data_IF_404484980147
#
_entry.id   IF_404484980147
#
_cell.length_a   1.000
_cell.length_b   1.000
_cell.length_c   1.000
_cell.angle_alpha   90.00
_cell.angle_beta   90.00
_cell.angle_gamma   90.00
#
_symmetry.space_group_name_H-M   'P 1'
#
loop_
_entity.id
_entity.type
_entity.pdbx_description
1 polymer ?
#
# COMPACT_ATOMS: atom_id res chain seq x y z
N UNK A 1 -21.97 9.56 -10.98
CA UNK A 1 -21.53 9.84 -9.84
C UNK A 1 -22.49 11.08 -9.14
N UNK A 2 -22.09 11.17 -7.84
CA UNK A 2 -23.31 12.03 -7.03
C UNK A 2 -22.23 13.39 -6.91
N UNK A 3 -22.99 14.81 -7.49
CA UNK A 3 -22.46 15.84 -7.47
C UNK A 3 -23.28 16.87 -6.81
N UNK A 4 -22.87 16.82 -5.29
CA UNK A 4 -23.25 17.86 -3.91
C UNK A 4 -22.73 19.04 -4.19
N UNK A 5 -22.03 19.53 -4.90
CA UNK A 5 -21.18 21.01 -4.85
C UNK A 5 -21.89 22.20 -4.29
N UNK A 6 -23.43 21.78 -4.30
CA UNK A 6 -24.41 22.80 -3.51
C UNK A 6 -24.53 22.20 -1.79
N UNK A 7 -24.16 21.27 -1.43
CA UNK A 7 -24.13 21.27 -0.11
C UNK A 7 -25.91 20.42 0.40
N UNK A 8 -26.57 19.81 -0.24
CA UNK A 8 -27.92 20.05 -0.46
C UNK A 8 -28.22 18.64 0.09
N UNK A 9 -27.01 17.30 0.33
CA UNK A 9 -26.67 16.33 1.43
C UNK A 9 -26.16 16.75 2.76
N UNK A 10 -26.80 16.75 3.67
CA UNK A 10 -26.18 17.22 5.45
C UNK A 10 -26.09 16.68 5.81
N UNK A 11 -26.37 15.11 5.66
CA UNK A 11 -26.24 13.71 6.27
C UNK A 11 -25.26 13.04 5.84
N UNK A 12 -24.06 12.93 6.81
CA UNK A 12 -22.81 12.10 6.80
C UNK A 12 -23.53 10.42 6.58
N UNK A 13 -22.95 10.06 5.54
CA UNK A 13 -23.01 8.68 5.41
C UNK A 13 -21.65 7.74 5.64
N UNK A 14 -21.50 7.10 5.62
CA UNK A 14 -19.85 5.36 6.23
C UNK A 14 -20.55 4.99 4.68
N UNK A 15 -18.90 4.79 4.26
CA UNK A 15 -18.71 3.20 3.56
C UNK A 15 -19.95 2.05 4.09
N UNK A 16 -20.38 1.49 3.26
CA UNK A 16 -21.52 0.53 3.24
C UNK A 16 -22.67 1.21 3.59
N UNK A 17 -23.29 2.29 3.91
CA UNK A 17 -24.56 2.75 4.16
C UNK A 17 -24.95 2.84 2.67
N UNK A 18 -26.23 2.15 2.90
CA UNK A 18 -27.44 2.18 1.64
C UNK A 18 -28.20 3.47 1.73
N UNK A 19 -28.25 4.16 1.06
CA UNK A 19 -29.36 5.45 0.47
C UNK A 19 -30.09 4.89 -0.73
N UNK A 20 -31.36 5.43 0.13
CA UNK A 20 -32.80 5.21 -0.80
C UNK A 20 -33.71 6.74 -0.67
N UNK A 21 -34.34 6.94 -1.55
CA UNK A 21 -35.18 7.92 -1.76
C UNK A 21 -34.35 9.45 -2.12
N UNK A 22 -33.42 8.54 -2.81
CA UNK A 22 -32.46 10.04 -3.44
C UNK A 22 -33.04 10.67 -4.78
N UNK A 23 -33.48 12.19 -4.49
CA UNK A 23 -33.70 12.80 -5.61
C UNK A 23 -33.09 14.09 -5.72
N UNK A 24 -33.22 14.07 -7.42
CA UNK A 24 -32.22 15.21 -8.28
C UNK A 24 -32.11 15.33 -9.54
N UNK A 25 -31.78 15.80 -10.01
CA UNK A 25 -31.44 16.48 -11.91
C UNK A 25 -30.33 15.60 -12.16
N UNK A 26 -30.55 15.15 -13.24
CA UNK A 26 -29.66 14.70 -14.03
C UNK A 26 -28.33 15.83 -14.17
N UNK A 27 -26.96 15.75 -14.91
CA UNK A 27 -26.49 16.45 -15.08
C UNK A 27 -25.42 16.28 -15.93
N UNK A 28 -23.89 16.67 -16.68
CA UNK A 28 -23.20 15.73 -17.16
C UNK A 28 -21.76 17.34 -16.58
N UNK A 29 -20.42 16.43 -16.98
CA UNK A 29 -19.36 17.01 -16.75
C UNK A 29 -18.05 16.56 -17.23
N UNK A 30 -17.51 16.88 -18.11
CA UNK A 30 -16.59 16.63 -19.07
C UNK A 30 -16.37 14.90 -19.29
N UNK A 31 -17.81 14.46 -20.45
CA UNK A 31 -17.93 13.38 -20.33
C UNK A 31 -18.96 12.42 -18.73
N UNK A 32 -18.66 12.80 -17.66
CA UNK A 32 -19.06 12.29 -16.44
C UNK A 32 -20.81 12.65 -16.32
N UNK A 33 -21.45 10.87 -16.34
CA UNK A 33 -23.01 11.74 -15.71
C UNK A 33 -23.01 11.82 -14.26
N UNK A 34 -23.72 12.94 -13.93
CA UNK A 34 -24.00 13.55 -12.52
C UNK A 34 -25.02 13.67 -12.05
N UNK A 35 -25.52 13.27 -10.84
CA UNK A 35 -26.98 13.29 -10.32
C UNK A 35 -26.17 14.30 -9.18
N UNK A 36 -27.45 15.31 -9.73
CA UNK A 36 -27.60 16.69 -8.51
C UNK A 36 -28.44 16.70 -7.46
N UNK A 37 -28.19 16.28 -6.08
CA UNK A 37 -29.56 16.41 -5.23
C UNK A 37 -29.68 17.43 -5.11
N UNK A 38 -31.30 17.32 -5.10
CA UNK A 38 -32.13 18.46 -4.78
C UNK A 38 -33.07 18.20 -3.17
N UNK A 39 -32.97 17.50 -2.49
CA UNK A 39 -33.67 17.08 -1.21
C UNK A 39 -32.18 16.71 -0.50
N UNK A 40 -32.16 16.80 0.83
CA UNK A 40 -31.67 15.67 1.82
C UNK A 40 -31.96 14.29 1.88
N UNK A 41 -31.44 13.61 2.42
CA UNK A 41 -31.71 12.10 2.71
C UNK A 41 -31.40 12.28 4.34
N UNK A 42 -32.47 11.77 4.97
CA UNK A 42 -32.25 11.92 6.39
C UNK A 42 -31.85 10.84 7.18
N UNK A 43 -31.20 9.85 6.47
CA UNK A 43 -30.53 8.46 7.45
C UNK A 43 -30.55 7.63 6.29
N UNK A 44 -29.20 6.85 6.75
CA UNK A 44 -29.18 5.56 5.87
C UNK A 44 -30.42 4.69 5.60
N UNK A 45 -30.83 4.38 4.49
CA UNK A 45 -31.63 2.80 4.59
C UNK A 45 -31.41 1.47 5.32
N UNK A 46 -29.90 1.34 4.88
CA UNK A 46 -29.21 0.38 5.40
C UNK A 46 -27.57 0.44 5.98
N UNK A 47 -27.26 -0.43 7.03
CA UNK A 47 -25.83 -0.01 7.47
C UNK A 47 -25.05 -1.26 7.39
N UNK A 48 -23.41 -0.88 7.57
CA UNK A 48 -22.40 -2.33 7.22
C UNK A 48 -22.58 -2.69 5.67
N UNK A 49 -22.75 -2.66 5.04
CA UNK A 49 -23.40 -3.49 3.38
C UNK A 49 -22.32 -3.68 3.62
N UNK A 50 -21.55 -4.83 2.84
CA UNK A 50 -20.11 -5.26 1.96
C UNK A 50 -20.38 -4.72 0.83
N UNK A 51 -19.06 -4.01 0.26
CA UNK A 51 -18.89 -3.01 -0.83
C UNK A 51 -18.16 -4.26 -1.51
N UNK A 52 -17.99 -4.75 -2.57
CA UNK A 52 -17.04 -5.47 -3.43
C UNK A 52 -16.60 -4.70 -5.00
N UNK A 53 -15.52 -4.61 -5.02
CA UNK A 53 -15.04 -3.72 -6.44
C UNK A 53 -15.67 -4.98 -7.66
N UNK A 54 -15.87 -4.60 -8.58
CA UNK A 54 -16.01 -5.59 -10.00
C UNK A 54 -14.72 -5.50 -10.28
N UNK A 55 -14.29 -6.59 -10.40
CA UNK A 55 -12.72 -7.23 -11.16
C UNK A 55 -12.98 -7.26 -12.39
N UNK A 56 -12.10 -6.40 -13.29
CA UNK A 56 -12.05 -6.42 -14.52
C UNK A 56 -10.54 -6.19 -15.26
N UNK A 57 -10.08 -6.34 -16.49
CA UNK A 57 -8.85 -6.17 -17.36
C UNK A 57 -9.01 -4.27 -17.54
N UNK A 58 -8.00 -3.93 -17.77
CA UNK A 58 -7.95 -2.52 -18.43
C UNK A 58 -8.17 -3.27 -19.82
N UNK A 59 -7.98 -4.10 -20.75
CA UNK A 59 -8.51 -4.14 -21.80
C UNK A 59 -9.82 -4.34 -22.31
N UNK A 60 -10.71 -4.71 -21.35
CA UNK A 60 -11.85 -4.53 -21.22
C UNK A 60 -13.01 -3.11 -20.67
N UNK A 61 -11.70 -2.63 -19.87
CA UNK A 61 -12.52 -1.08 -19.44
C UNK A 61 -11.99 -0.06 -20.14
N UNK A 62 -11.17 -0.40 -20.83
CA UNK A 62 -10.76 0.58 -22.60
C UNK A 62 -11.31 0.46 -23.65
N UNK A 63 -12.62 -0.44 -23.87
CA UNK A 63 -12.97 -0.98 -25.03
C UNK A 63 -14.26 0.67 -25.09
N UNK A 64 -13.92 0.94 -26.01
CA UNK A 64 -14.99 1.98 -26.20
C UNK A 64 -17.07 1.83 -25.92
N UNK A 65 -17.12 0.19 -26.74
CA UNK A 65 -18.43 -0.40 -25.87
C UNK A 65 -18.56 -0.50 -24.80
N UNK A 66 -18.06 -0.65 -23.90
CA UNK A 66 -17.80 -0.58 -22.17
C UNK A 66 -17.56 0.84 -21.55
N UNK A 67 -17.40 1.90 -22.00
CA UNK A 67 -17.22 3.17 -21.48
C UNK A 67 -18.21 3.44 -20.45
N UNK A 68 -19.57 3.69 -20.99
CA UNK A 68 -20.71 3.93 -20.04
C UNK A 68 -20.92 2.68 -19.15
N UNK A 69 -20.09 1.55 -19.45
CA UNK A 69 -21.33 0.33 -18.58
C UNK A 69 -20.60 0.44 -16.65
N UNK A 70 -19.16 0.86 -17.01
CA UNK A 70 -18.16 1.25 -15.78
C UNK A 70 -18.27 2.22 -14.81
N UNK A 71 -18.76 3.56 -15.51
CA UNK A 71 -18.75 4.82 -14.82
C UNK A 71 -19.60 5.21 -13.57
N UNK A 72 -18.48 5.50 -13.13
CA UNK A 72 -19.13 5.68 -11.46
C UNK A 72 -19.00 4.07 -10.52
N UNK A 73 -18.78 2.91 -10.97
CA UNK A 73 -18.88 1.76 -10.26
C UNK A 73 -17.41 1.60 -9.46
N UNK A 74 -17.30 1.00 -8.55
CA UNK A 74 -16.24 0.54 -8.00
C UNK A 74 -16.02 -0.55 -8.64
N UNK A 75 -14.41 -0.68 -9.53
CA UNK A 75 -13.98 -1.48 -10.00
C UNK A 75 -12.48 -1.76 -9.68
N UNK A 76 -11.82 -2.99 -10.01
CA UNK A 76 -10.64 -3.48 -9.81
C UNK A 76 -9.90 -3.56 -10.93
N UNK A 77 -8.73 -3.75 -10.83
CA UNK A 77 -7.69 -4.10 -11.75
C UNK A 77 -6.12 -5.39 -10.60
N UNK A 78 -6.41 -6.44 -11.59
CA UNK A 78 -5.02 -6.71 -10.91
C UNK A 78 -4.08 -6.65 -11.61
N UNK A 79 -2.69 -7.19 -10.74
CA UNK A 79 -1.53 -7.30 -11.67
C UNK A 79 -1.22 -5.88 -12.62
N UNK A 80 -1.25 -4.70 -11.91
CA UNK A 80 -0.90 -3.96 -12.13
C UNK A 80 0.60 -3.34 -12.31
N UNK A 81 1.04 -2.73 -13.40
CA UNK A 81 2.68 -1.78 -13.62
C UNK A 81 2.13 -0.43 -13.32
N UNK A 82 2.68 0.39 -12.47
CA UNK A 82 3.24 2.10 -12.58
C UNK A 82 4.42 2.25 -13.75
N UNK A 83 4.12 3.14 -14.51
CA UNK A 83 5.31 3.99 -15.02
C UNK A 83 5.92 4.80 -14.55
N UNK A 84 5.38 5.38 -13.69
CA UNK A 84 5.72 6.69 -12.39
C UNK A 84 6.02 6.19 -11.23
N UNK A 85 7.20 6.80 -10.74
CA UNK A 85 7.83 6.54 -9.42
C UNK A 85 7.77 7.78 -8.67
N UNK A 86 8.18 7.37 -7.13
CA UNK A 86 7.93 8.95 -6.11
C UNK A 86 6.67 8.53 -5.61
N UNK A 87 6.18 9.49 -5.12
CA UNK A 87 4.75 9.50 -4.39
C UNK A 87 3.55 9.91 -4.96
N UNK A 88 2.50 9.65 -4.82
CA UNK A 88 1.40 10.32 -4.85
C UNK A 88 1.02 11.06 -4.35
N UNK A 89 0.44 12.34 -5.93
CA UNK A 89 -0.04 13.60 -5.08
C UNK A 89 -1.47 14.25 -5.54
N UNK A 90 -2.04 14.92 -5.16
CA UNK A 90 -3.18 15.69 -5.13
C UNK A 90 -3.32 16.25 -6.54
N UNK A 91 -4.52 15.57 -7.58
CA UNK A 91 -4.59 16.14 -8.74
C UNK A 91 -3.81 15.74 -9.83
N UNK A 92 -2.54 14.59 -9.54
CA UNK A 92 -1.82 14.29 -10.29
C UNK A 92 -2.72 12.60 -11.00
N UNK A 93 -2.18 12.72 -12.55
CA UNK A 93 -2.10 11.11 -13.63
C UNK A 93 -1.35 10.73 -13.09
N UNK A 94 -1.11 9.02 -13.00
CA UNK A 94 -0.39 8.64 -13.20
C UNK A 94 -0.53 7.09 -14.38
N UNK A 95 0.22 7.18 -15.02
CA UNK A 95 0.20 5.97 -16.01
C UNK A 95 0.08 4.40 -15.57
N UNK A 96 -1.02 3.85 -15.64
CA UNK A 96 -1.07 1.82 -15.34
C UNK A 96 -0.85 1.43 -16.42
N UNK A 97 -0.62 0.14 -16.07
CA UNK A 97 -0.88 -0.95 -17.53
C UNK A 97 -0.76 -2.86 -17.08
N UNK A 98 -1.58 -3.04 -17.90
CA UNK A 98 -1.81 -4.45 -17.73
C UNK A 98 -1.24 -5.37 -19.04
N UNK A 99 0.20 -5.45 -18.98
CA UNK A 99 0.60 -6.40 -20.03
C UNK A 99 0.66 -4.85 -21.10
N UNK A 100 -0.02 -5.04 -22.17
CA UNK A 100 0.31 -3.90 -23.52
C UNK A 100 -0.71 -2.57 -23.03
N UNK A 101 -1.90 -2.99 -22.35
CA UNK A 101 -3.15 -1.99 -22.48
C UNK A 101 -2.77 -1.44 -21.25
N UNK A 102 -3.30 -0.16 -21.83
CA UNK A 102 -2.69 0.87 -20.46
C UNK A 102 -4.13 1.68 -20.28
N UNK A 103 -4.56 2.68 -18.97
CA UNK A 103 -5.25 3.71 -18.43
C UNK A 103 -4.45 4.02 -17.71
N UNK A 104 -5.32 5.46 -17.40
CA UNK A 104 -4.70 6.81 -15.88
C UNK A 104 -5.30 6.41 -14.48
N UNK A 105 -4.52 6.15 -13.86
CA UNK A 105 -4.99 6.07 -12.35
C UNK A 105 -4.63 7.62 -12.02
N UNK A 106 -6.19 8.13 -11.31
CA UNK A 106 -6.41 9.65 -10.60
C UNK A 106 -6.26 9.87 -9.54
N UNK A 107 -5.43 10.76 -8.92
CA UNK A 107 -5.51 11.22 -7.74
C UNK A 107 -6.11 12.49 -7.61
N UNK A 108 -7.36 12.12 -6.68
CA UNK A 108 -8.61 13.34 -7.08
C UNK A 108 -8.98 13.56 -5.41
N UNK A 109 -8.84 12.45 -4.39
CA UNK A 109 -9.43 12.59 -3.25
C UNK A 109 -8.28 13.59 -2.03
N UNK A 110 -8.35 14.27 -1.32
CA UNK A 110 -7.29 15.31 -1.40
C UNK A 110 -6.77 15.08 0.67
N UNK A 111 -8.06 14.57 0.91
CA UNK A 111 -8.34 14.36 2.94
C UNK A 111 -7.86 12.58 2.87
N UNK A 112 -7.56 11.84 1.76
CA UNK A 112 -7.74 10.17 1.98
C UNK A 112 -5.85 10.32 2.27
N UNK A 113 -5.65 8.94 2.54
CA UNK A 113 -4.02 8.53 2.59
C UNK A 113 -2.96 8.08 2.30
N UNK A 114 -4.06 8.23 0.47
CA UNK A 114 -2.76 8.08 -0.52
C UNK A 114 -2.09 9.17 -0.86
N UNK A 115 -2.08 10.28 -0.45
CA UNK A 115 -1.22 11.36 -0.90
C UNK A 115 -0.22 10.82 0.05
N UNK A 116 0.89 11.32 -0.81
CA UNK A 116 2.58 11.16 -0.01
C UNK A 116 2.58 9.73 0.33
N UNK A 117 1.55 8.87 -0.20
CA UNK A 117 2.33 7.18 -0.11
C UNK A 117 3.02 7.23 -1.66
N UNK A 118 4.29 5.94 -1.42
CA UNK A 118 5.06 5.95 -2.53
C UNK A 118 4.32 4.83 -3.62
N UNK A 119 4.71 5.19 -4.47
CA UNK A 119 4.24 4.85 -5.67
C UNK A 119 4.97 3.14 -6.54
N UNK A 120 3.82 2.00 -5.95
CA UNK A 120 4.78 0.87 -6.41
C UNK A 120 5.32 0.68 -8.09
N UNK A 121 6.28 -0.03 -8.14
CA UNK A 121 6.41 -0.20 -9.81
C UNK A 121 5.45 -1.23 -9.96
N UNK A 122 5.01 -2.18 -9.16
CA UNK A 122 4.06 -3.37 -9.47
C UNK A 122 3.28 -3.54 -8.66
N UNK A 123 1.85 -3.59 -8.45
CA UNK A 123 0.49 -3.76 -7.38
C UNK A 123 0.13 -5.03 -7.83
N UNK A 124 -0.40 -5.71 -6.89
CA UNK A 124 -1.68 -7.00 -6.88
C UNK A 124 -3.00 -6.70 -7.28
N UNK A 125 -3.23 -5.18 -7.14
CA UNK A 125 -4.07 -4.46 -7.44
C UNK A 125 -4.31 -2.98 -7.03
N UNK A 126 -5.13 -2.51 -8.55
CA UNK A 126 -5.99 -1.11 -8.13
C UNK A 126 -7.17 -0.95 -7.82
N UNK A 127 -7.61 -0.71 -6.93
CA UNK A 127 -9.11 -0.66 -6.48
C UNK A 127 -9.16 0.79 -7.13
N UNK A 128 -10.43 1.57 -7.49
CA UNK A 128 -10.79 2.90 -7.64
C UNK A 128 -12.27 3.10 -8.22
N UNK A 129 -12.78 4.33 -8.06
CA UNK A 129 -14.09 4.28 -8.79
C UNK A 129 -13.50 4.33 -10.36
N UNK A 130 -14.77 3.85 -11.15
CA UNK A 130 -14.35 4.33 -12.98
C UNK A 130 -14.71 5.41 -13.17
N UNK A 131 -14.07 6.14 -13.93
CA UNK A 131 -14.64 7.65 -14.09
C UNK A 131 -13.97 7.90 -16.19
N UNK A 132 -14.83 9.05 -16.55
CA UNK A 132 -14.35 9.80 -17.79
C UNK A 132 -13.88 11.08 -17.43
N UNK A 133 -12.78 11.56 -18.20
CA UNK A 133 -12.62 13.24 -18.53
C UNK A 133 -12.09 13.14 -19.59
N UNK A 134 -12.91 14.34 -20.57
CA UNK A 134 -13.22 14.51 -21.72
C UNK A 134 -12.45 13.38 -23.00
N UNK A 135 -13.43 11.86 -22.26
CA UNK A 135 -13.43 10.50 -23.38
C UNK A 135 -12.15 10.35 -22.97
N UNK A 136 -11.27 9.97 -21.59
CA UNK A 136 -10.44 9.43 -21.08
C UNK A 136 -10.86 8.71 -20.18
N UNK A 137 -10.64 7.41 -20.53
CA UNK A 137 -11.18 6.26 -19.01
C UNK A 137 -10.14 6.21 -18.16
N UNK A 138 -10.66 6.39 -16.65
CA UNK A 138 -9.81 6.74 -15.48
C UNK A 138 -10.28 6.01 -14.34
N UNK A 139 -9.23 5.43 -13.67
CA UNK A 139 -10.01 4.78 -12.40
C UNK A 139 -9.26 6.08 -11.34
N UNK A 140 -10.12 5.69 -10.02
CA UNK A 140 -10.04 7.00 -9.13
C UNK A 140 -9.35 6.29 -8.10
N UNK A 141 -8.29 6.31 -7.32
CA UNK A 141 -8.16 5.08 -6.12
C UNK A 141 -7.88 6.18 -5.34
N UNK A 142 -8.81 5.70 -3.68
CA UNK A 142 -9.17 6.82 -2.49
C UNK A 142 -8.06 6.63 -2.05
N UNK A 143 -7.46 4.95 -0.99
CA UNK A 143 -6.63 4.95 -0.17
C UNK A 143 -5.89 4.67 -0.14
N UNK A 144 -4.54 4.24 -0.09
CA UNK A 144 -3.39 3.60 0.06
C UNK A 144 -3.83 1.74 -0.05
N UNK A 145 -4.84 1.91 0.52
CA UNK A 145 -5.26 0.05 0.00
C UNK A 145 -6.20 -0.15 -0.81
N UNK A 146 -6.28 0.95 -1.69
CA UNK A 146 -6.82 0.72 -2.95
C UNK A 146 -5.28 0.49 -4.09
N UNK A 147 -4.34 0.72 -3.54
CA UNK A 147 -3.27 0.56 -4.59
C UNK A 147 -2.20 -0.60 -3.24
N UNK A 148 -2.16 -1.97 -3.47
CA UNK A 148 -1.47 -2.63 -3.17
C UNK A 148 -0.49 -2.96 -3.71
N UNK A 149 0.74 -2.37 -3.27
CA UNK A 149 1.96 -3.05 -4.46
C UNK A 149 2.10 -4.35 -4.12
N UNK A 150 2.73 -5.54 -5.09
CA UNK A 150 2.62 -6.52 -5.25
C UNK A 150 3.69 -6.79 -4.06
N UNK A 151 3.70 -7.87 -2.90
CA UNK A 151 4.36 -8.38 -2.41
C UNK A 151 5.82 -8.77 -2.67
N UNK A 152 6.25 -7.85 -3.64
CA UNK A 152 7.07 -7.63 -4.10
C UNK A 152 8.60 -7.62 -3.23
N UNK A 153 9.46 -8.68 -3.31
CA UNK A 153 10.60 -9.35 -2.60
C UNK A 153 11.30 -8.06 -2.67
N UNK A 154 11.27 -7.47 -3.68
CA UNK A 154 11.70 -6.35 -4.52
C UNK A 154 11.86 -5.19 -3.21
N UNK A 155 13.22 -4.95 -2.60
CA UNK A 155 13.66 -3.96 -2.25
C UNK A 155 12.67 -3.16 -1.46
N UNK A 156 11.70 -3.13 -0.70
CA UNK A 156 12.23 -2.50 0.63
C UNK A 156 13.46 -3.34 1.35
N UNK A 157 14.71 -2.96 1.05
CA UNK A 157 15.53 -3.91 1.55
C UNK A 157 15.25 -4.28 2.82
N UNK A 158 14.64 -5.77 2.86
CA UNK A 158 14.83 -6.42 3.84
C UNK A 158 15.84 -6.59 4.77
N UNK A 159 15.84 -6.15 5.83
CA UNK A 159 17.32 -5.77 6.19
C UNK A 159 17.85 -7.24 6.60
N UNK A 160 18.28 -8.10 5.45
CA UNK A 160 18.83 -9.46 6.06
C UNK A 160 20.15 -9.19 6.84
N UNK A 161 20.32 -9.92 7.56
CA UNK A 161 21.53 -10.53 7.92
C UNK A 161 21.77 -11.72 7.55
N UNK A 162 22.83 -12.67 7.79
CA UNK A 162 23.18 -13.93 8.13
C UNK A 162 24.42 -13.67 8.66
N UNK A 163 24.49 -14.30 9.44
CA UNK A 163 25.47 -14.79 10.85
C UNK A 163 25.72 -16.40 10.77
N UNK A 164 27.48 -16.20 11.17
CA UNK A 164 27.92 -17.45 10.99
C UNK A 164 29.41 -17.12 11.65
N UNK A 165 30.20 -18.78 11.51
CA UNK A 165 29.95 -19.67 12.03
C UNK A 165 28.61 -19.50 13.09
N UNK A 166 27.37 -20.23 12.94
CA UNK A 166 26.18 -20.54 13.96
C UNK A 166 25.54 -21.84 13.96
N UNK A 167 26.21 -22.89 14.81
CA UNK A 167 26.69 -22.80 16.02
C UNK A 167 28.37 -22.32 15.81
N UNK A 168 28.81 -21.80 17.29
CA UNK A 168 30.12 -20.96 16.86
C UNK A 168 30.88 -21.66 18.14
N UNK A 169 31.97 -21.63 17.82
CA UNK A 169 32.93 -22.29 19.11
C UNK A 169 34.26 -21.16 19.08
N UNK A 170 34.31 -20.51 18.34
CA UNK A 170 35.65 -19.91 17.77
C UNK A 170 35.88 -18.57 18.40
N UNK A 171 34.99 -18.18 19.15
CA UNK A 171 34.67 -16.93 20.27
C UNK A 171 34.17 -15.52 19.50
N UNK A 172 34.22 -15.89 18.02
CA UNK A 172 33.33 -14.53 17.31
C UNK A 172 32.00 -15.13 16.28
N UNK A 173 31.53 -14.37 15.75
CA UNK A 173 30.58 -14.65 14.83
C UNK A 173 31.01 -13.54 13.70
N UNK A 174 30.46 -13.66 12.41
CA UNK A 174 30.07 -12.75 11.44
C UNK A 174 28.95 -12.54 10.99
N UNK A 175 28.80 -11.08 11.01
CA UNK A 175 27.31 -10.20 10.60
C UNK A 175 27.28 -9.92 9.50
N UNK A 176 26.87 -10.31 8.47
CA UNK A 176 26.97 -9.89 7.14
C UNK A 176 25.50 -9.27 6.64
N UNK A 177 25.63 -7.97 6.32
CA UNK A 177 24.09 -7.06 6.07
C UNK A 177 24.26 -7.22 4.35
N UNK A 178 23.04 -6.93 4.10
CA UNK A 178 23.01 -6.78 2.51
C UNK A 178 22.69 -5.17 2.69
N UNK A 179 22.74 -4.44 3.66
CA UNK A 179 22.91 -3.02 3.44
C UNK A 179 24.46 -2.53 4.12
N UNK A 180 24.85 -1.24 3.72
CA UNK A 180 25.64 -0.36 3.65
C UNK A 180 25.57 0.26 5.42
N UNK A 181 26.75 0.06 5.98
CA UNK A 181 26.76 1.20 7.24
C UNK A 181 27.06 0.20 8.88
N UNK A 182 26.95 0.76 9.61
CA UNK A 182 27.07 0.19 10.59
C UNK A 182 26.09 -0.30 10.98
N UNK A 183 26.20 -1.84 11.96
CA UNK A 183 24.96 -2.65 12.81
C UNK A 183 25.01 -2.46 14.09
N UNK A 184 24.14 -2.39 14.97
CA UNK A 184 24.28 -2.44 16.20
C UNK A 184 23.77 -3.71 16.73
N UNK A 185 24.33 -4.38 17.17
CA UNK A 185 24.04 -5.82 17.59
C UNK A 185 23.88 -5.69 19.35
N UNK A 186 23.10 -6.32 19.62
CA UNK A 186 22.60 -6.29 20.79
C UNK A 186 22.48 -8.07 21.41
N UNK A 187 22.93 -8.46 22.16
CA UNK A 187 23.02 -10.04 22.67
C UNK A 187 22.52 -10.19 24.03
N UNK A 188 20.89 -11.21 23.96
CA UNK A 188 20.70 -11.24 25.42
C UNK A 188 20.75 -12.44 25.46
N UNK A 189 20.86 -13.39 26.85
CA UNK A 189 20.49 -14.59 27.08
C UNK A 189 19.19 -15.17 27.23
N UNK A 190 18.48 -16.54 27.22
CA UNK A 190 17.61 -17.04 27.35
C UNK A 190 16.33 -16.29 28.82
N UNK A 191 16.99 -15.49 29.70
CA UNK A 191 16.39 -14.98 30.51
C UNK A 191 15.68 -13.38 30.35
N UNK A 192 16.40 -12.92 29.25
CA UNK A 192 16.11 -11.21 28.59
C UNK A 192 17.11 -10.26 29.10
N UNK A 193 18.44 -10.89 29.69
CA UNK A 193 19.33 -10.22 30.31
C UNK A 193 20.33 -9.76 28.73
N UNK A 194 20.59 -8.36 28.82
CA UNK A 194 21.65 -7.95 27.70
C UNK A 194 23.33 -8.45 28.60
N UNK A 195 23.86 -9.14 27.38
CA UNK A 195 24.73 -9.62 27.72
C UNK A 195 25.96 -9.07 27.41
N UNK A 196 25.30 -8.64 25.38
CA UNK A 196 26.60 -7.70 24.91
C UNK A 196 25.56 -6.54 24.23
N UNK A 197 26.71 -5.56 23.56
CA UNK A 197 25.84 -4.32 23.07
C UNK A 197 26.83 -3.47 22.47
N UNK A 198 26.67 -3.81 21.54
CA UNK A 198 28.12 -3.08 20.82
C UNK A 198 27.83 -2.89 18.93
N UNK A 199 28.36 -1.99 18.44
CA UNK A 199 28.25 -2.01 16.65
C UNK A 199 29.21 -2.49 16.26
N UNK A 200 28.77 -3.31 15.36
CA UNK A 200 29.65 -4.05 14.33
C UNK A 200 30.33 -3.34 13.21
N UNK A 201 31.30 -2.65 13.35
CA UNK A 201 32.07 -2.03 11.92
C UNK A 201 33.02 -2.95 10.87
N UNK A 202 32.71 -3.85 10.99
CA UNK A 202 34.34 -4.85 10.79
C UNK A 202 33.34 -6.31 10.25
N UNK A 203 32.24 -6.57 10.21
CA UNK A 203 31.39 -7.84 9.78
C UNK A 203 31.32 -8.72 10.95
N UNK A 204 32.46 -8.45 12.28
CA UNK A 204 32.76 -9.31 13.26
C UNK A 204 32.28 -8.79 14.59
N UNK A 205 31.96 -9.93 15.64
CA UNK A 205 31.17 -9.29 16.77
C UNK A 205 31.66 -10.76 17.34
N UNK A 206 32.75 -10.18 18.68
CA UNK A 206 32.87 -11.18 19.84
C UNK A 206 32.29 -11.51 20.74
N UNK A 207 32.01 -12.67 20.33
CA UNK A 207 31.22 -13.79 21.84
C UNK A 207 32.07 -14.91 22.81
N UNK A 208 33.41 -14.31 22.55
CA UNK A 208 34.58 -15.32 23.30
C UNK A 208 34.05 -15.17 24.91
N UNK A 209 33.40 -14.24 25.32
CA UNK A 209 32.88 -13.77 26.92
C UNK A 209 31.33 -14.79 27.22
N UNK A 210 31.09 -15.14 25.91
CA UNK A 210 30.03 -15.94 26.59
C UNK A 210 30.01 -17.40 26.73
N UNK A 211 29.07 -17.94 27.57
CA UNK A 211 29.26 -19.30 28.54
C UNK A 211 28.48 -19.81 26.99
N UNK A 212 28.86 -21.60 26.72
CA UNK A 212 27.96 -22.21 25.90
C UNK A 212 27.13 -22.06 26.24
N UNK A 213 25.71 -22.07 25.01
CA UNK A 213 24.57 -21.71 25.36
C UNK A 213 23.26 -20.88 24.04
N UNK A 214 22.64 -20.82 24.57
CA UNK A 214 21.49 -20.01 23.34
C UNK A 214 21.43 -18.77 24.05
N UNK A 215 21.45 -17.91 23.16
CA UNK A 215 21.12 -16.35 23.12
C UNK A 215 20.54 -15.80 21.77
N UNK A 216 19.96 -14.68 21.91
CA UNK A 216 18.56 -13.94 20.76
C UNK A 216 19.82 -12.54 20.81
N UNK A 217 20.24 -12.45 19.73
CA UNK A 217 20.63 -12.10 18.77
C UNK A 217 19.55 -10.74 18.22
N UNK A 218 19.69 -9.18 18.96
CA UNK A 218 18.94 -8.52 18.10
C UNK A 218 19.56 -7.52 17.10
N UNK A 219 19.66 -7.00 15.86
CA UNK A 219 20.11 -6.62 15.08
C UNK A 219 20.10 -5.42 14.25
N UNK A 220 20.12 -4.46 14.76
CA UNK A 220 19.16 -2.95 14.37
C UNK A 220 20.55 -2.51 13.08
N UNK A 221 19.74 -1.34 11.69
CA UNK A 221 20.72 -0.95 10.92
C UNK A 221 19.22 -0.14 10.03
N UNK A 222 19.84 1.13 10.08
CA UNK A 222 19.12 2.30 9.49
C UNK A 222 17.76 2.47 10.05
N UNK A 223 17.67 2.38 11.14
CA UNK A 223 16.00 2.34 12.16
C UNK A 223 15.41 0.69 11.69
N UNK A 224 15.98 -0.16 11.12
CA UNK A 224 14.93 -1.23 10.97
C UNK A 224 16.00 -2.43 12.29
N UNK A 225 15.00 -3.38 12.37
CA UNK A 225 15.82 -4.01 13.15
C UNK A 225 15.06 -5.78 13.27
N UNK A 226 15.90 -7.05 12.97
CA UNK A 226 15.68 -8.43 13.14
C UNK A 226 16.56 -9.06 13.95
N UNK A 227 15.85 -10.19 14.50
CA UNK A 227 16.22 -11.16 15.56
C UNK A 227 17.13 -12.32 15.41
N UNK A 228 17.89 -12.77 15.38
CA UNK A 228 18.48 -13.90 15.05
C UNK A 228 19.22 -15.01 16.19
N UNK A 229 18.71 -15.93 16.21
CA UNK A 229 19.27 -17.36 17.50
C UNK A 229 20.63 -17.85 17.11
N UNK A 230 21.75 -17.47 18.18
CA UNK A 230 23.16 -17.54 18.21
C UNK A 230 22.88 -19.04 19.40
N UNK A 231 24.28 -19.73 18.67
CA UNK A 231 24.82 -20.73 19.49
C UNK A 231 25.64 -20.75 19.95
N UNK A 232 26.29 -21.02 20.96
CA UNK A 232 27.45 -20.40 21.17
C UNK A 232 28.00 -22.65 22.00
N UNK A 233 29.45 -23.12 21.43
CA UNK A 233 29.65 -23.92 22.03
C UNK A 233 31.18 -23.70 23.16
#
# INVERSE_FOLDING_TARGET
>A
MIDDSAGTLSTEFNIGDGISGLRGKLGGYAGVSQFLPTENVASASSTGNTITPQTITIADFILAANADLYESQLIRFNNVTFSDTGAFAHNQNYSISQGTDATTARVTFNDEDLIGASIPSASDYVIGLAAEFDGNLQILPRYVSDVQGALSTDDYGILSFEMYPNPTNSGFVTIKSNQMGAVQAQVFDLLGKEVINTAVNTERMDVSNLNAGVYVVKLTQNKNTTTKKLIVQ
#
